data_IF_406939080316
#
_entry.id   IF_406939080316
#
_cell.length_a   1.000
_cell.length_b   1.000
_cell.length_c   1.000
_cell.angle_alpha   90.00
_cell.angle_beta   90.00
_cell.angle_gamma   90.00
#
_symmetry.space_group_name_H-M   'P 1'
#
loop_
_entity.id
_entity.type
_entity.pdbx_description
1 polymer ?
#
# COMPACT_ATOMS: atom_id res chain seq x y z
N UNK A 1 15.06 -19.62 -21.35
CA UNK A 1 14.24 -17.78 -21.66
C UNK A 1 13.77 -17.58 -20.20
N UNK A 2 14.06 -16.41 -19.80
CA UNK A 2 13.88 -15.41 -18.71
C UNK A 2 12.59 -14.41 -19.01
N UNK A 3 11.30 -15.28 -18.02
CA UNK A 3 10.52 -13.83 -17.74
C UNK A 3 10.82 -12.67 -17.04
N UNK A 4 10.49 -11.63 -17.54
CA UNK A 4 10.41 -10.31 -16.82
C UNK A 4 9.36 -9.73 -16.28
N UNK A 5 8.95 -9.08 -14.98
CA UNK A 5 7.88 -8.57 -14.26
C UNK A 5 8.31 -6.72 -14.49
N UNK A 6 7.54 -5.86 -15.26
CA UNK A 6 8.25 -4.67 -14.95
C UNK A 6 7.59 -4.07 -13.97
N UNK A 7 6.66 -4.55 -13.31
CA UNK A 7 5.92 -3.87 -12.36
C UNK A 7 4.89 -4.56 -11.60
N UNK A 8 4.60 -4.70 -10.94
CA UNK A 8 3.29 -5.42 -10.17
C UNK A 8 2.56 -4.52 -9.33
N UNK A 9 1.43 -5.17 -9.47
CA UNK A 9 -0.26 -3.87 -8.61
C UNK A 9 0.49 -3.37 -7.01
N UNK A 10 0.86 -2.35 -6.42
CA UNK A 10 1.06 -2.12 -4.94
C UNK A 10 -0.89 -2.08 -4.08
N UNK A 11 -1.41 -1.86 -5.05
CA UNK A 11 -2.92 -1.40 -4.33
C UNK A 11 -2.87 -2.85 -3.20
N UNK A 12 -2.77 -3.75 -3.49
CA UNK A 12 -3.14 -5.14 -2.36
C UNK A 12 -4.12 -5.71 -3.16
N UNK A 13 -4.70 -6.78 -2.58
CA UNK A 13 -5.42 -7.92 -3.32
C UNK A 13 -6.73 -7.24 -2.63
N UNK A 14 -7.25 -6.55 -1.94
CA UNK A 14 -8.73 -6.04 -1.32
C UNK A 14 -8.49 -4.49 -1.01
N UNK A 15 -7.44 -3.74 -1.79
CA UNK A 15 -7.32 -2.61 -1.58
C UNK A 15 -6.48 -1.75 -0.79
N UNK A 16 -5.84 -2.59 0.28
CA UNK A 16 -5.42 -2.46 1.92
C UNK A 16 -4.44 -0.69 1.52
N UNK A 17 -4.09 -0.41 0.76
CA UNK A 17 -3.31 0.66 0.52
C UNK A 17 -4.14 2.17 0.15
N UNK A 18 -5.37 1.56 -0.59
CA UNK A 18 -6.30 3.24 -0.52
C UNK A 18 -6.92 3.25 0.26
N UNK A 19 -7.17 1.92 1.76
CA UNK A 19 -8.25 2.41 2.85
C UNK A 19 -7.06 2.71 3.54
N UNK A 20 -5.84 2.79 3.99
CA UNK A 20 -4.56 3.23 4.45
C UNK A 20 -4.41 4.59 4.77
N UNK A 21 -4.39 5.09 3.42
CA UNK A 21 -4.15 6.20 2.66
C UNK A 21 -5.29 7.31 3.09
N UNK A 22 -6.35 6.49 3.05
CA UNK A 22 -7.89 7.41 3.35
C UNK A 22 -7.61 7.55 4.48
N UNK A 23 -7.62 6.74 5.34
CA UNK A 23 -7.43 6.67 6.88
C UNK A 23 -6.08 7.50 7.10
N UNK A 24 -5.41 7.51 6.90
CA UNK A 24 -4.38 8.59 6.89
C UNK A 24 -4.78 9.77 6.88
N UNK A 25 -5.32 10.54 5.51
CA UNK A 25 -5.70 11.71 5.00
C UNK A 25 -7.16 12.08 6.26
N UNK A 26 -7.92 11.47 6.90
CA UNK A 26 -8.15 11.39 7.80
C UNK A 26 -7.68 11.70 9.37
N UNK A 27 -6.40 11.99 9.11
CA UNK A 27 -5.75 12.00 10.85
C UNK A 27 -6.44 10.41 11.71
N UNK A 28 -7.19 9.15 10.70
CA UNK A 28 -7.33 7.72 11.89
C UNK A 28 -6.19 6.88 12.15
N UNK A 29 -4.92 7.61 10.99
CA UNK A 29 -3.72 6.94 10.91
C UNK A 29 -2.28 7.52 11.23
N UNK A 30 -1.77 7.02 11.70
CA UNK A 30 0.07 7.63 11.26
C UNK A 30 0.22 7.49 10.28
N UNK A 31 1.47 8.66 10.19
CA UNK A 31 2.66 8.47 8.78
C UNK A 31 3.17 7.13 9.37
N UNK A 32 3.75 6.90 10.01
CA UNK A 32 4.31 5.69 11.05
C UNK A 32 3.70 4.08 10.53
N UNK A 33 2.49 4.19 10.88
CA UNK A 33 1.80 2.72 10.46
C UNK A 33 1.66 2.74 8.91
N UNK A 34 0.91 3.87 8.31
CA UNK A 34 0.98 3.96 6.94
C UNK A 34 2.22 3.38 6.13
N UNK A 35 3.05 3.43 6.76
CA UNK A 35 4.58 3.44 6.04
C UNK A 35 4.48 2.13 6.47
N UNK A 36 4.41 1.73 7.00
CA UNK A 36 4.72 -0.14 8.04
C UNK A 36 3.63 -0.80 7.04
N UNK A 37 2.40 -0.75 7.06
CA UNK A 37 1.55 -1.27 5.84
C UNK A 37 2.10 -1.25 4.66
N UNK A 38 2.84 -0.09 4.13
CA UNK A 38 3.23 0.21 2.62
C UNK A 38 4.67 -0.78 2.16
N UNK A 39 4.87 -1.77 3.61
CA UNK A 39 6.06 -2.70 3.03
C UNK A 39 6.07 -3.87 3.22
N UNK A 40 4.86 -4.28 3.68
CA UNK A 40 3.87 -5.85 3.93
C UNK A 40 3.44 -5.84 2.70
#
# INVERSE_FOLDING_TARGET
MESHILGFPRVGAARELKFALERHWRGEMSARELADLGRD
#
